data_IF_719891897608
#
_entry.id   IF_719891897608
#
_cell.length_a   1.000
_cell.length_b   1.000
_cell.length_c   1.000
_cell.angle_alpha   90.00
_cell.angle_beta   90.00
_cell.angle_gamma   90.00
#
_symmetry.space_group_name_H-M   'P 1'
#
loop_
_entity.id
_entity.type
_entity.pdbx_description
1 polymer ?
#
# COMPACT_ATOMS: atom_id res chain seq x y z
N UNK A 1 -25.64 -0.85 -2.04
CA UNK A 1 -24.48 -1.46 -0.51
C UNK A 1 -23.50 -1.56 -1.42
N UNK A 2 -22.02 -1.35 -1.61
CA UNK A 2 -20.83 -2.14 -1.89
C UNK A 2 -20.05 -2.79 -0.79
N UNK A 3 -20.07 -4.13 -0.84
CA UNK A 3 -18.97 -5.00 -0.06
C UNK A 3 -17.31 -4.59 -0.21
N UNK A 4 -16.60 -5.06 0.96
CA UNK A 4 -15.49 -4.53 0.76
C UNK A 4 -13.97 -5.13 -0.16
N UNK A 5 -14.88 -6.37 -1.05
CA UNK A 5 -14.00 -6.69 -2.44
C UNK A 5 -14.30 -6.28 -3.46
N UNK A 6 -15.29 -5.54 -3.62
CA UNK A 6 -15.95 -4.35 -4.43
C UNK A 6 -15.48 -2.50 -4.36
N UNK A 7 -14.97 -2.43 -2.87
CA UNK A 7 -14.50 -1.10 -2.67
C UNK A 7 -12.88 -1.23 -2.83
N UNK A 8 -12.22 -2.32 -2.38
CA UNK A 8 -10.64 -2.32 -3.04
C UNK A 8 -10.70 -2.72 -4.27
N UNK A 9 -11.30 -3.76 -5.35
CA UNK A 9 -11.06 -3.74 -6.63
C UNK A 9 -11.39 -2.14 -7.16
N UNK A 10 -12.24 -1.32 -6.67
CA UNK A 10 -12.70 0.17 -7.56
C UNK A 10 -11.16 0.88 -7.09
N UNK A 11 -11.26 0.67 -5.79
CA UNK A 11 -10.32 1.27 -5.18
C UNK A 11 -8.98 1.12 -6.05
N UNK A 12 -8.33 0.06 -6.79
CA UNK A 12 -7.23 0.09 -7.23
C UNK A 12 -7.39 -0.04 -8.52
N UNK A 13 -8.24 -0.17 -9.52
CA UNK A 13 -8.52 0.00 -10.94
C UNK A 13 -7.49 1.26 -11.31
N UNK A 14 -7.12 2.29 -11.40
CA UNK A 14 -6.66 3.60 -11.49
C UNK A 14 -5.34 3.46 -11.16
N UNK A 15 -4.89 3.62 -9.50
CA UNK A 15 -3.60 3.36 -9.17
C UNK A 15 -2.93 2.06 -10.15
N UNK A 16 -3.42 1.41 -10.10
CA UNK A 16 -2.35 -0.02 -10.81
C UNK A 16 -1.91 0.03 -12.17
N UNK A 17 -2.74 1.01 -13.19
CA UNK A 17 -2.53 1.44 -14.26
C UNK A 17 -1.10 1.80 -14.55
N UNK A 18 -0.19 2.45 -13.54
CA UNK A 18 0.86 3.11 -13.77
C UNK A 18 1.67 2.37 -12.84
N UNK A 19 1.67 1.08 -12.21
CA UNK A 19 2.65 0.10 -11.63
C UNK A 19 3.29 -0.59 -12.50
N UNK A 20 4.14 -1.35 -11.52
CA UNK A 20 4.70 -2.20 -12.26
C UNK A 20 4.46 -3.42 -11.64
N UNK A 21 3.76 -4.70 -11.82
CA UNK A 21 3.25 -5.86 -11.29
C UNK A 21 4.11 -6.69 -10.26
N UNK A 22 5.97 -6.35 -11.34
CA UNK A 22 6.92 -7.04 -10.71
C UNK A 22 7.56 -6.29 -9.21
N UNK A 23 7.03 -4.87 -9.17
CA UNK A 23 7.76 -4.55 -7.97
C UNK A 23 6.14 -4.82 -6.97
N UNK A 24 4.69 -4.36 -7.05
CA UNK A 24 4.03 -4.88 -6.43
C UNK A 24 4.02 -6.23 -5.85
N UNK A 25 4.11 -7.55 -6.85
CA UNK A 25 4.35 -8.17 -6.08
C UNK A 25 5.43 -8.73 -4.88
N UNK A 26 6.39 -8.03 -4.79
CA UNK A 26 7.24 -8.09 -3.58
C UNK A 26 6.33 -7.55 -2.51
N UNK A 27 5.89 -6.91 -2.57
CA UNK A 27 4.93 -5.76 -1.81
C UNK A 27 4.99 -7.19 -0.17
N UNK A 28 3.61 -7.73 -0.36
CA UNK A 28 2.92 -8.79 0.04
C UNK A 28 3.96 -9.65 1.11
N UNK A 29 5.35 -10.14 0.70
CA UNK A 29 6.41 -10.77 1.15
C UNK A 29 7.24 -10.15 1.93
N UNK A 30 7.47 -8.87 1.72
CA UNK A 30 7.84 -7.78 2.56
C UNK A 30 7.07 -7.33 3.67
N UNK A 31 6.54 -7.14 3.90
CA UNK A 31 5.25 -6.97 4.59
C UNK A 31 4.58 -8.19 6.23
N UNK A 32 4.84 -9.35 5.39
CA UNK A 32 4.44 -10.42 6.16
C UNK A 32 6.15 -11.08 6.80
N UNK A 33 7.24 -10.41 6.58
CA UNK A 33 8.28 -10.56 7.01
C UNK A 33 9.17 -9.48 7.95
N UNK A 34 8.98 -8.11 7.32
CA UNK A 34 9.05 -7.37 8.26
C UNK A 34 8.07 -6.15 8.65
N UNK A 35 7.03 -6.40 8.55
CA UNK A 35 5.61 -5.45 8.97
C UNK A 35 6.14 -4.45 8.05
N UNK A 36 4.52 -3.79 8.14
CA UNK A 36 4.04 -2.99 7.16
C UNK A 36 4.78 -1.74 7.19
N UNK A 37 5.50 -0.81 8.44
CA UNK A 37 6.19 0.11 8.60
C UNK A 37 7.44 0.08 8.10
N UNK A 38 8.01 -0.98 8.43
CA UNK A 38 9.70 -1.09 7.93
C UNK A 38 9.98 -1.40 6.67
N UNK A 39 8.60 -1.80 6.24
CA UNK A 39 8.73 -2.04 4.50
C UNK A 39 7.95 -0.62 3.53
N UNK A 40 7.38 0.06 4.24
CA UNK A 40 7.23 1.63 4.07
C UNK A 40 8.29 2.45 3.87
N UNK A 41 9.18 2.19 5.10
CA UNK A 41 10.40 2.94 5.67
C UNK A 41 11.11 2.33 4.47
N UNK A 42 11.54 1.33 4.43
CA UNK A 42 12.36 0.92 2.90
C UNK A 42 12.06 1.52 1.89
N UNK A 43 11.24 1.35 1.41
CA UNK A 43 10.60 2.31 -0.35
C UNK A 43 10.19 3.74 -0.13
N UNK A 44 10.37 4.33 1.43
CA UNK A 44 10.68 5.76 0.76
C UNK A 44 12.02 6.13 0.85
N UNK A 45 12.66 5.45 1.34
CA UNK A 45 14.31 5.45 1.61
C UNK A 45 15.09 5.87 0.28
N UNK A 46 16.16 6.86 0.11
CA UNK A 46 16.68 7.15 -1.11
C UNK A 46 17.33 5.96 -1.75
N UNK A 47 17.62 5.84 -3.13
CA UNK A 47 17.91 4.80 -4.06
C UNK A 47 16.91 3.28 -4.20
N UNK A 48 17.57 2.62 -4.82
CA UNK A 48 16.73 1.33 -5.05
C UNK A 48 15.58 1.13 -6.66
N UNK A 49 16.41 2.35 -7.33
CA UNK A 49 15.87 2.66 -8.50
C UNK A 49 14.36 2.50 -8.96
N UNK A 50 13.76 2.19 -10.33
CA UNK A 50 12.43 2.28 -10.87
C UNK A 50 11.62 1.39 -9.68
N UNK A 51 12.26 0.01 -9.55
CA UNK A 51 11.53 -0.82 -8.86
C UNK A 51 10.74 -0.63 -7.41
N UNK A 52 11.88 0.22 -6.98
CA UNK A 52 11.43 0.62 -5.55
C UNK A 52 10.66 2.01 -5.45
N UNK A 53 10.48 2.75 -7.00
CA UNK A 53 9.82 4.06 -6.79
C UNK A 53 8.13 3.13 -7.16
N UNK A 54 8.49 2.41 -7.70
CA UNK A 54 7.16 1.21 -8.45
C UNK A 54 6.19 0.82 -6.77
N UNK A 55 6.87 0.42 -5.98
CA UNK A 55 7.05 -0.20 -4.77
C UNK A 55 6.20 1.31 -3.93
N UNK A 56 6.54 2.38 -4.09
CA UNK A 56 6.76 3.58 -2.91
C UNK A 56 5.63 3.94 -3.88
N UNK A 57 4.83 4.15 -5.00
CA UNK A 57 3.59 4.59 -5.45
C UNK A 57 2.72 3.98 -5.20
N UNK A 58 2.84 1.92 -5.08
CA UNK A 58 1.55 1.43 -4.37
C UNK A 58 1.16 1.19 -3.08
N UNK A 59 2.80 2.03 -2.35
CA UNK A 59 2.26 2.01 -0.78
C UNK A 59 1.35 3.45 -0.78
N UNK A 60 1.67 4.46 -1.66
CA UNK A 60 0.74 5.80 -1.64
C UNK A 60 -0.28 5.56 -1.87
N UNK A 61 -0.73 4.44 -3.00
CA UNK A 61 -1.96 4.03 -3.26
C UNK A 61 -2.78 3.24 -2.26
N UNK A 62 -2.15 2.70 -1.20
CA UNK A 62 -1.85 2.03 0.37
C UNK A 62 -2.90 2.68 0.98
N UNK A 63 -2.39 3.96 1.59
CA UNK A 63 -2.28 5.21 2.34
C UNK A 63 -3.34 5.70 1.69
N UNK A 64 -3.88 5.93 0.42
CA UNK A 64 -5.05 6.66 -0.03
C UNK A 64 -6.59 5.84 0.37
N UNK A 65 -6.42 4.36 -0.23
CA UNK A 65 -7.35 3.36 0.33
C UNK A 65 -7.46 2.92 1.99
N UNK A 66 -6.37 3.17 2.54
CA UNK A 66 -6.71 3.38 4.16
C UNK A 66 -7.39 4.08 4.81
N UNK A 67 -7.12 5.59 4.49
CA UNK A 67 -7.44 6.63 4.49
C UNK A 67 -9.39 7.09 4.21
N UNK A 68 -9.35 6.39 3.34
CA UNK A 68 -10.47 5.88 2.61
C UNK A 68 -12.01 5.21 3.43
N UNK A 69 -10.83 4.70 4.27
CA UNK A 69 -11.30 3.09 5.35
C UNK A 69 -11.50 3.01 6.41
N UNK A 70 -10.90 4.89 6.55
CA UNK A 70 -10.84 5.35 8.23
C UNK A 70 -9.63 4.44 8.95
N UNK A 71 -9.09 3.52 8.30
CA UNK A 71 -8.55 3.31 9.34
C UNK A 71 -6.71 3.68 9.16
N UNK A 72 -6.62 5.30 8.93
CA UNK A 72 -5.63 6.08 9.23
C UNK A 72 -6.20 7.37 8.81
N UNK A 73 -5.43 8.66 9.05
CA UNK A 73 -6.28 9.95 8.85
C UNK A 73 -6.82 10.04 7.49
N UNK A 74 -7.57 10.87 7.28
CA UNK A 74 -7.55 11.44 6.26
C UNK A 74 -7.46 11.91 5.37
N UNK A 75 -6.21 12.74 6.03
CA UNK A 75 -5.04 13.59 5.31
C UNK A 75 -4.11 12.81 4.47
N UNK A 76 -3.65 11.30 5.14
CA UNK A 76 -2.33 10.37 4.66
C UNK A 76 -2.70 10.21 3.04
N UNK A 77 -1.80 10.54 2.71
CA UNK A 77 -1.93 10.28 0.42
C UNK A 77 -0.68 9.47 0.16
N UNK A 78 0.38 9.98 1.28
CA UNK A 78 1.95 9.59 0.79
C UNK A 78 2.24 8.07 1.94
N UNK A 79 3.38 7.31 0.99
CA UNK A 79 4.06 6.65 2.07
C UNK A 79 4.66 6.97 3.02
N UNK A 80 5.42 8.13 2.50
CA UNK A 80 5.91 9.02 4.38
C UNK A 80 4.85 9.46 5.51
N UNK A 81 3.92 10.10 4.87
CA UNK A 81 2.92 10.10 5.62
C UNK A 81 1.96 9.32 6.50
N UNK A 82 1.66 7.65 5.69
CA UNK A 82 1.87 6.52 6.29
C UNK A 82 2.76 6.18 7.28
N UNK A 83 3.72 6.53 7.45
CA UNK A 83 4.77 6.41 8.59
C UNK A 83 4.14 6.84 9.23
N UNK A 84 4.35 8.45 9.05
CA UNK A 84 4.28 9.07 10.65
C UNK A 84 2.78 8.53 11.52
N UNK A 85 1.94 8.54 10.68
CA UNK A 85 0.49 8.59 11.10
C UNK A 85 0.48 6.74 11.81
N UNK A 86 0.97 6.13 11.21
CA UNK A 86 1.17 4.45 11.76
C UNK A 86 1.92 4.39 13.31
N UNK A 87 2.80 4.85 12.95
CA UNK A 87 4.08 4.93 14.30
C UNK A 87 3.43 5.49 15.30
N UNK A 88 3.08 6.40 15.27
CA UNK A 88 2.19 7.40 16.65
C UNK A 88 0.56 6.77 16.95
N UNK A 89 0.45 5.90 16.39
CA UNK A 89 -1.11 4.69 16.28
C UNK A 89 -0.73 3.72 17.23
N UNK A 90 -1.42 2.95 18.04
CA UNK A 90 -1.74 1.97 18.57
C UNK A 90 -1.48 0.84 18.25
N UNK A 91 -1.39 -0.45 18.77
CA UNK A 91 -0.58 -1.66 17.80
C UNK A 91 -1.64 -2.81 17.25
N UNK A 92 -3.25 -2.16 17.82
CA UNK A 92 -4.51 -2.57 16.82
C UNK A 92 -4.58 -2.04 15.79
N UNK A 93 -4.46 -0.55 15.60
CA UNK A 93 -4.38 0.12 14.56
C UNK A 93 -3.94 -0.36 12.94
N UNK A 94 -2.16 -0.72 14.17
CA UNK A 94 -1.31 -0.73 12.89
C UNK A 94 -1.80 -2.09 12.46
N UNK A 95 -2.11 -2.95 13.08
CA UNK A 95 -2.49 -4.56 12.72
C UNK A 95 -4.07 -4.48 11.80
N UNK A 96 -4.60 -3.81 12.19
CA UNK A 96 -5.81 -3.47 11.12
C UNK A 96 -5.52 -2.89 9.73
N UNK A 97 -4.79 -2.10 9.52
CA UNK A 97 -4.33 -1.10 8.39
C UNK A 97 -3.21 -2.18 7.47
N UNK A 98 -2.46 -3.02 8.68
CA UNK A 98 -1.59 -4.05 7.75
C UNK A 98 -2.50 -5.44 7.30
N UNK A 99 -3.36 -5.63 7.99
CA UNK A 99 -4.22 -6.49 7.06
C UNK A 99 -5.24 -6.34 5.69
N UNK A 100 -5.97 -4.79 5.82
CA UNK A 100 -6.41 -4.10 4.82
C UNK A 100 -5.38 -4.05 3.66
N UNK A 101 -4.13 -3.03 3.78
CA UNK A 101 -3.21 -3.32 2.92
C UNK A 101 -2.60 -4.66 2.16
N UNK A 102 -2.39 -5.62 2.98
CA UNK A 102 -2.44 -6.95 2.46
C UNK A 102 -3.06 -7.36 1.36
N UNK A 103 -4.62 -6.97 2.09
CA UNK A 103 -5.66 -7.71 0.91
C UNK A 103 -5.88 -6.37 -0.19
N UNK A 104 -5.88 -5.22 0.11
CA UNK A 104 -5.79 -4.44 -1.23
C UNK A 104 -4.98 -4.28 -2.30
N UNK A 105 -3.02 -4.44 -1.99
CA UNK A 105 -2.39 -5.15 -2.65
C UNK A 105 -2.50 -6.19 -3.35
N UNK A 106 -3.19 -7.22 -2.96
CA UNK A 106 -3.44 -8.40 -3.83
C UNK A 106 -4.39 -8.19 -5.12
N UNK A 107 -5.21 -6.84 -5.10
CA UNK A 107 -6.01 -6.40 -5.53
C UNK A 107 -5.35 -5.50 -7.21
N UNK A 108 -4.32 -4.41 -6.13
CA UNK A 108 -3.39 -3.33 -7.29
C UNK A 108 -2.56 -4.71 -7.87
N UNK A 109 -1.86 -5.62 -7.22
CA UNK A 109 -0.88 -6.77 -8.24
C UNK A 109 -1.87 -7.36 -9.83
N UNK A 110 -3.35 -7.63 -9.59
CA UNK A 110 -3.69 -8.32 -10.21
C UNK A 110 -3.94 -7.07 -11.75
N UNK A 111 -4.60 -6.07 -10.75
CA UNK A 111 -4.84 -4.72 -12.30
C UNK A 111 -3.39 -4.14 -13.06
N UNK A 112 -2.23 -4.39 -11.86
CA UNK A 112 -0.71 -3.98 -12.80
C UNK A 112 -0.18 -4.65 -13.79
N UNK A 113 0.18 -3.38 -14.89
CA UNK A 113 0.04 -4.58 -16.17
C UNK A 113 1.84 -5.40 -15.92
N UNK A 114 2.45 -6.01 -16.64
CA UNK A 114 3.59 -6.52 -16.76
C UNK A 114 4.31 -5.64 -17.60
N UNK A 115 5.44 -4.81 -17.05
CA UNK A 115 6.33 -4.13 -18.26
C UNK A 115 7.00 -5.31 -18.11
N UNK A 116 8.19 -5.27 -20.16
CA UNK A 116 8.82 -6.12 -19.89
C UNK A 116 9.93 -5.71 -19.94
#
# INVERSE_FOLDING_TARGET
MQNLEQIRAAAALKPAKNLDRSAVNKLPALILANGLLATAAFCEAEGGGDNRGHMKRALDAVAAHLAGQKLIGSSVKTTKDLIEDLASRDSYHLQQATGEALAFLAYLKRFAPKKD
#
